data_IF_500870135857
#
_entry.id   IF_500870135857
#
_cell.length_a   1.000
_cell.length_b   1.000
_cell.length_c   1.000
_cell.angle_alpha   90.00
_cell.angle_beta   90.00
_cell.angle_gamma   90.00
#
_symmetry.space_group_name_H-M   'P 1'
#
loop_
_entity.id
_entity.type
_entity.pdbx_description
1 polymer ?
#
# COMPACT_ATOMS: atom_id res chain seq x y z
N UNK A 1 -11.65 -19.60 -7.06
CA UNK A 1 -10.81 -20.25 -5.55
C UNK A 1 -12.38 -20.92 -5.01
N UNK A 2 -12.05 -22.61 -4.58
CA UNK A 2 -13.38 -23.53 -4.07
C UNK A 2 -13.12 -22.79 -2.93
N UNK A 3 -14.75 -22.82 -2.32
CA UNK A 3 -15.18 -22.42 -1.48
C UNK A 3 -14.80 -23.86 -0.15
N UNK A 4 -14.97 -24.66 -0.37
CA UNK A 4 -14.67 -26.44 0.77
C UNK A 4 -14.02 -26.75 -0.50
N UNK A 5 -12.98 -28.00 0.48
CA UNK A 5 -12.33 -29.39 -0.20
C UNK A 5 -13.56 -30.26 -0.28
N UNK A 6 -12.96 -30.88 -1.70
CA UNK A 6 -13.35 -32.13 -2.63
C UNK A 6 -13.51 -33.01 -1.87
N UNK A 7 -12.16 -33.51 -1.20
CA UNK A 7 -12.14 -34.57 -0.31
C UNK A 7 -12.93 -34.92 1.27
N UNK A 8 -13.02 -33.62 1.82
CA UNK A 8 -13.19 -33.22 2.90
C UNK A 8 -14.28 -32.35 3.33
N UNK A 9 -15.26 -31.87 2.47
CA UNK A 9 -16.28 -30.99 2.79
C UNK A 9 -15.68 -29.82 3.39
N UNK A 10 -14.76 -29.48 3.90
CA UNK A 10 -14.21 -28.65 5.16
C UNK A 10 -14.38 -26.96 4.12
N UNK A 11 -14.67 -25.73 5.07
CA UNK A 11 -14.82 -24.56 4.27
C UNK A 11 -13.20 -23.84 4.66
N UNK A 12 -12.88 -23.14 3.21
CA UNK A 12 -11.92 -22.57 3.07
C UNK A 12 -11.91 -21.26 4.05
N UNK A 13 -11.31 -21.33 5.38
CA UNK A 13 -11.40 -19.81 5.78
C UNK A 13 -10.47 -19.19 5.81
N UNK A 14 -10.47 -17.77 5.87
CA UNK A 14 -9.38 -17.32 5.88
C UNK A 14 -8.75 -17.02 7.28
N UNK A 15 -7.31 -17.21 7.42
CA UNK A 15 -6.21 -17.21 7.91
C UNK A 15 -6.67 -16.06 9.29
N UNK A 16 -6.75 -15.71 10.45
CA UNK A 16 -6.40 -14.47 10.79
C UNK A 16 -5.13 -13.66 10.70
N UNK A 17 -5.24 -12.57 10.26
CA UNK A 17 -3.79 -11.95 9.63
C UNK A 17 -3.00 -12.30 8.46
N UNK A 18 -3.68 -13.02 7.41
CA UNK A 18 -3.29 -13.66 6.57
C UNK A 18 -2.96 -12.41 5.16
N UNK A 19 -3.67 -11.51 5.61
CA UNK A 19 -3.22 -10.26 5.30
C UNK A 19 -2.87 -8.99 5.83
N UNK A 20 -2.25 -8.99 6.79
CA UNK A 20 -1.83 -8.23 7.61
C UNK A 20 -0.04 -7.73 7.53
N UNK A 21 0.64 -8.50 6.53
CA UNK A 21 2.11 -8.32 6.22
C UNK A 21 1.75 -7.63 4.91
N UNK A 22 0.84 -8.01 4.24
CA UNK A 22 0.67 -7.35 2.70
C UNK A 22 -0.05 -5.48 2.90
N UNK A 23 -0.36 -5.83 3.88
CA UNK A 23 -1.59 -4.27 4.23
C UNK A 23 -0.17 -3.39 5.07
N UNK A 24 0.86 -3.94 5.58
CA UNK A 24 2.14 -3.18 6.20
C UNK A 24 2.91 -2.91 5.43
N UNK A 25 3.43 -3.97 3.92
CA UNK A 25 4.23 -3.57 3.12
C UNK A 25 3.26 -2.76 2.37
N UNK A 26 2.47 -2.27 2.19
CA UNK A 26 2.19 -1.45 0.97
C UNK A 26 1.80 0.21 1.44
N UNK A 27 1.09 0.10 3.38
CA UNK A 27 1.45 1.22 4.40
C UNK A 27 2.92 1.84 4.34
N UNK A 28 3.87 1.02 4.01
CA UNK A 28 5.19 0.81 4.24
C UNK A 28 6.08 1.91 3.12
N UNK A 29 5.69 1.20 1.81
CA UNK A 29 5.18 1.50 0.22
C UNK A 29 4.96 3.10 -0.06
N UNK A 30 3.78 2.97 0.77
CA UNK A 30 3.51 4.28 0.60
C UNK A 30 3.15 5.57 1.38
N UNK A 31 3.74 5.27 2.59
CA UNK A 31 4.61 6.58 3.32
C UNK A 31 6.06 6.52 3.13
N UNK A 32 6.78 5.91 2.74
CA UNK A 32 7.98 5.85 2.28
C UNK A 32 7.70 6.90 0.69
N UNK A 33 7.10 6.45 0.04
CA UNK A 33 6.84 7.43 -1.12
C UNK A 33 6.74 8.95 -0.52
N UNK A 34 5.79 8.88 -0.25
CA UNK A 34 5.06 10.62 -0.26
C UNK A 34 5.94 11.07 0.65
N UNK A 35 6.83 10.54 2.46
CA UNK A 35 7.78 11.21 2.48
C UNK A 35 8.91 11.65 2.13
N UNK A 36 9.47 10.62 1.25
CA UNK A 36 10.56 10.91 0.74
C UNK A 36 10.57 11.62 -0.60
N UNK A 37 9.28 11.61 -1.10
CA UNK A 37 8.72 12.96 -2.11
C UNK A 37 8.56 14.16 -1.91
N UNK A 38 7.88 14.39 -0.67
CA UNK A 38 7.88 15.67 -0.28
C UNK A 38 9.24 16.07 0.15
N UNK A 39 10.04 15.26 0.96
CA UNK A 39 11.57 16.14 1.49
C UNK A 39 12.30 16.29 0.86
N UNK A 40 12.21 15.26 -0.32
CA UNK A 40 13.37 16.05 -2.07
C UNK A 40 12.86 17.05 -2.43
N UNK A 41 11.27 17.27 -2.49
CA UNK A 41 10.93 18.82 -3.40
C UNK A 41 10.65 19.15 -2.34
N UNK A 42 10.90 19.67 -1.27
CA UNK A 42 11.38 20.84 -0.10
C UNK A 42 12.63 21.18 -0.14
N UNK A 43 13.74 19.82 -0.54
CA UNK A 43 15.33 20.07 -0.31
C UNK A 43 15.76 20.66 -2.00
N UNK A 44 15.42 20.07 -2.92
CA UNK A 44 15.86 20.66 -4.21
C UNK A 44 14.80 21.70 -5.05
N UNK A 45 14.04 22.16 -4.66
CA UNK A 45 13.45 22.60 -4.83
C UNK A 45 12.50 24.18 -4.15
N UNK A 46 11.96 25.19 -4.73
CA UNK A 46 11.61 26.55 -4.30
C UNK A 46 10.19 26.62 -3.96
N UNK A 47 9.08 24.84 -4.39
CA UNK A 47 8.02 24.89 -4.37
C UNK A 47 7.48 25.28 -2.98
N UNK A 48 6.42 26.03 -3.01
CA UNK A 48 5.50 26.61 -1.50
C UNK A 48 4.79 25.02 -1.39
N UNK A 49 4.65 25.07 -0.07
CA UNK A 49 4.19 23.81 0.84
C UNK A 49 2.56 24.02 -0.03
N UNK A 50 2.13 25.16 -0.43
CA UNK A 50 0.10 25.22 -0.77
C UNK A 50 0.32 25.04 -2.01
N UNK A 51 0.96 24.56 -2.52
CA UNK A 51 1.60 24.21 -4.47
C UNK A 51 1.43 22.34 -3.99
N UNK A 52 2.11 21.34 -3.18
CA UNK A 52 2.28 20.17 -2.97
C UNK A 52 1.52 19.91 -1.85
N UNK A 53 0.24 20.29 -1.29
CA UNK A 53 -0.57 19.93 -0.51
C UNK A 53 -1.43 19.01 -0.93
N UNK A 54 -2.60 19.89 -2.43
CA UNK A 54 -2.71 18.67 -3.33
C UNK A 54 -1.89 17.33 -3.53
N UNK A 55 -0.31 17.99 -3.82
CA UNK A 55 0.11 16.40 -4.57
C UNK A 55 0.23 15.12 -3.56
N UNK A 56 0.62 15.52 -2.88
CA UNK A 56 0.87 14.15 -1.61
C UNK A 56 0.03 13.33 -1.15
N UNK A 57 -1.37 13.87 -0.66
CA UNK A 57 -2.70 13.21 -0.30
C UNK A 57 -2.99 12.50 -1.62
N UNK A 58 -3.24 13.08 -2.93
CA UNK A 58 -3.47 12.54 -3.86
C UNK A 58 -2.90 10.90 -4.46
N UNK A 59 -1.52 11.79 -3.91
CA UNK A 59 -0.49 10.09 -4.30
C UNK A 59 -0.29 9.33 -3.21
N UNK A 60 -0.35 9.82 -2.13
CA UNK A 60 -1.18 8.66 -0.61
C UNK A 60 -1.81 7.65 -1.33
N UNK A 61 -3.32 8.34 -1.34
CA UNK A 61 -4.60 7.76 -1.68
C UNK A 61 -4.34 6.94 -2.65
N UNK A 62 -3.90 7.01 -4.16
CA UNK A 62 -3.15 6.43 -5.25
C UNK A 62 -2.48 5.21 -5.24
N UNK A 63 -1.38 5.50 -4.61
CA UNK A 63 0.03 4.74 -4.06
C UNK A 63 -1.14 3.24 -3.77
N UNK A 64 -1.52 3.23 -3.05
CA UNK A 64 -2.01 1.68 -2.24
C UNK A 64 -2.51 0.94 -3.54
N UNK A 65 -3.24 1.54 -4.97
CA UNK A 65 -3.61 0.54 -5.48
C UNK A 65 -2.65 0.34 -6.50
N UNK A 66 -2.04 1.48 -6.76
CA UNK A 66 -0.24 1.08 -7.17
C UNK A 66 0.69 -0.10 -7.10
N UNK A 67 1.01 -0.40 -5.71
CA UNK A 67 1.45 -1.13 -4.99
C UNK A 67 0.92 -2.40 -4.43
N UNK A 68 -0.55 -2.22 -4.86
CA UNK A 68 -1.42 -3.55 -4.41
C UNK A 68 -0.61 -4.98 -4.47
N UNK A 69 -0.29 -5.21 -6.10
CA UNK A 69 0.45 -6.39 -6.28
C UNK A 69 2.05 -6.39 -5.50
N UNK A 70 2.60 -5.76 -5.72
CA UNK A 70 3.83 -5.93 -4.97
C UNK A 70 3.54 -6.43 -3.77
N UNK A 71 3.03 -5.46 -2.96
CA UNK A 71 2.64 -5.72 -1.29
C UNK A 71 2.31 -7.06 -1.16
N UNK A 72 1.33 -7.58 -1.79
CA UNK A 72 1.04 -8.63 -1.68
C UNK A 72 1.78 -10.26 -2.52
N UNK A 73 2.93 -9.78 -3.56
CA UNK A 73 4.35 -10.74 -3.82
C UNK A 73 4.93 -10.81 -2.65
N UNK A 74 5.31 -9.59 -2.16
CA UNK A 74 6.37 -9.58 -0.83
C UNK A 74 6.00 -10.21 0.62
N UNK A 75 4.49 -10.29 0.36
CA UNK A 75 4.10 -11.19 1.84
C UNK A 75 3.62 -12.71 1.26
#
# INVERSE_FOLDING_TARGET
MYERCSACGERFEREPGQWLGAVYVNLGLTLGLTVTGYLLLQTFTSLPTSQQLPIWPTLAGLAPFAFYRLSKGLW
#
